data_IF_874035138770
#
_entry.id   IF_874035138770
#
_cell.length_a   1.000
_cell.length_b   1.000
_cell.length_c   1.000
_cell.angle_alpha   90.00
_cell.angle_beta   90.00
_cell.angle_gamma   90.00
#
_symmetry.space_group_name_H-M   'P 1'
#
loop_
_entity.id
_entity.type
_entity.pdbx_description
1 polymer ?
#
# COMPACT_ATOMS: atom_id res chain seq x y z
N UNK A 1 48.58 -4.18 -4.25
CA UNK A 1 47.86 -4.53 -5.31
C UNK A 1 46.70 -5.18 -4.64
N UNK A 2 45.30 -4.27 -4.33
CA UNK A 2 44.31 -5.41 -3.73
C UNK A 2 43.65 -5.73 -4.72
N UNK A 3 42.82 -7.02 -4.38
CA UNK A 3 41.90 -7.31 -5.92
C UNK A 3 40.67 -6.71 -5.70
N UNK A 4 40.39 -5.77 -6.93
CA UNK A 4 38.72 -5.62 -6.53
C UNK A 4 38.03 -6.18 -5.95
N UNK A 5 37.46 -6.07 -5.05
CA UNK A 5 36.15 -6.85 -4.36
C UNK A 5 34.97 -7.02 -5.55
N UNK A 6 34.62 -8.45 -6.11
CA UNK A 6 33.52 -8.71 -7.22
C UNK A 6 31.87 -8.23 -6.68
N UNK A 7 31.61 -8.15 -5.53
CA UNK A 7 30.71 -8.07 -4.93
C UNK A 7 29.97 -6.63 -4.78
N UNK A 8 29.20 -6.22 -5.63
CA UNK A 8 28.42 -5.12 -5.92
C UNK A 8 27.87 -5.45 -4.06
N UNK A 9 27.55 -4.37 -3.54
CA UNK A 9 26.30 -3.90 -2.03
C UNK A 9 25.34 -3.65 -2.92
N UNK A 10 24.17 -4.43 -3.28
CA UNK A 10 22.52 -4.05 -3.32
C UNK A 10 22.62 -2.16 -2.87
N UNK A 11 22.36 -1.57 -3.70
CA UNK A 11 21.94 0.20 -3.11
C UNK A 11 20.80 0.28 -2.34
N UNK A 12 20.90 0.82 -1.14
CA UNK A 12 20.37 1.40 -0.16
C UNK A 12 19.03 1.79 -0.17
N UNK A 13 18.43 1.10 -1.53
CA UNK A 13 17.06 1.84 -1.54
C UNK A 13 17.14 3.02 -1.98
N UNK A 14 15.95 3.67 -2.28
CA UNK A 14 15.47 4.80 -2.73
C UNK A 14 15.24 5.52 -1.36
N UNK A 15 15.31 7.08 -1.15
CA UNK A 15 15.17 7.88 0.50
C UNK A 15 13.98 8.68 -0.20
N UNK A 16 12.98 8.46 0.25
CA UNK A 16 11.99 9.06 0.47
C UNK A 16 12.22 10.11 1.85
N UNK A 17 12.21 11.13 0.34
CA UNK A 17 12.75 12.74 1.05
C UNK A 17 11.86 13.81 0.69
N UNK A 18 10.34 13.59 1.23
CA UNK A 18 9.97 14.79 0.66
C UNK A 18 10.37 16.20 0.82
N UNK A 19 10.87 16.62 1.03
CA UNK A 19 11.51 17.77 1.97
C UNK A 19 12.55 18.30 1.11
N UNK A 20 13.09 17.70 -0.06
CA UNK A 20 13.75 17.70 -1.29
C UNK A 20 13.24 17.47 -2.56
N UNK A 21 11.82 17.47 -2.61
CA UNK A 21 11.17 17.32 -3.24
C UNK A 21 9.78 18.01 -3.13
N UNK A 22 9.37 19.27 -3.41
CA UNK A 22 8.10 20.28 -2.83
C UNK A 22 7.27 20.11 -4.08
N UNK A 23 7.58 19.66 -5.44
CA UNK A 23 6.74 19.04 -6.36
C UNK A 23 5.44 17.72 -6.05
N UNK A 24 5.91 16.64 -5.11
CA UNK A 24 5.58 15.96 -4.48
C UNK A 24 4.30 16.74 -3.61
N UNK A 25 4.22 17.84 -2.66
CA UNK A 25 3.31 17.66 -2.44
C UNK A 25 2.09 17.93 -3.11
N UNK A 26 1.10 17.35 -2.27
CA UNK A 26 -0.32 17.63 -2.72
C UNK A 26 -0.74 16.02 -4.07
N UNK A 27 0.36 15.54 -3.66
CA UNK A 27 0.40 14.53 -5.38
C UNK A 27 0.16 12.94 -4.45
N UNK A 28 -0.94 12.25 -5.11
CA UNK A 28 -1.05 10.94 -4.66
C UNK A 28 -0.49 10.27 -4.61
N UNK A 29 0.45 9.05 -3.62
CA UNK A 29 0.98 8.27 -3.03
C UNK A 29 0.42 6.97 -2.44
N UNK A 30 0.53 6.00 -3.48
CA UNK A 30 0.42 4.69 -3.03
C UNK A 30 1.47 3.52 -2.76
N UNK A 31 1.83 3.24 -1.10
CA UNK A 31 2.70 2.67 -0.53
C UNK A 31 2.43 1.59 -0.17
N UNK A 32 3.45 0.63 -0.61
CA UNK A 32 3.50 -0.88 0.00
C UNK A 32 4.62 -1.33 0.83
N UNK A 33 3.88 -0.97 1.77
CA UNK A 33 4.77 -1.30 2.84
C UNK A 33 5.19 -2.63 3.50
N UNK A 34 6.58 -3.12 3.49
CA UNK A 34 6.90 -3.83 4.23
C UNK A 34 7.60 -4.39 5.21
N UNK A 35 8.67 -3.75 5.44
CA UNK A 35 8.74 -3.77 7.01
C UNK A 35 9.19 -2.37 7.56
N UNK A 36 9.26 -2.53 9.37
CA UNK A 36 9.73 -1.72 10.23
C UNK A 36 10.90 -1.43 10.50
N UNK A 37 12.11 -0.75 9.82
CA UNK A 37 13.60 -0.87 10.63
C UNK A 37 13.60 0.13 11.64
N UNK A 38 14.62 0.18 12.51
CA UNK A 38 14.91 1.29 13.61
C UNK A 38 16.26 1.49 12.88
N UNK A 39 16.09 2.81 12.72
CA UNK A 39 17.33 3.52 12.22
C UNK A 39 17.88 4.56 13.04
N UNK A 40 19.65 4.98 13.36
CA UNK A 40 19.87 6.08 13.95
C UNK A 40 19.91 7.48 13.54
N UNK A 41 19.61 8.17 13.34
CA UNK A 41 19.42 9.56 13.36
C UNK A 41 20.68 11.15 13.92
N UNK A 42 20.25 12.01 13.63
CA UNK A 42 20.96 12.83 14.28
C UNK A 42 19.63 13.74 14.82
N UNK A 43 19.85 13.91 16.31
CA UNK A 43 18.03 14.23 16.47
C UNK A 43 18.11 15.82 17.00
N UNK A 44 17.55 16.70 17.41
CA UNK A 44 17.76 18.07 17.06
C UNK A 44 18.87 18.72 17.59
N UNK A 45 19.54 18.06 19.28
CA UNK A 45 20.24 18.62 19.68
C UNK A 45 21.46 17.58 19.13
N UNK A 46 21.40 17.30 17.99
CA UNK A 46 23.26 17.01 17.11
C UNK A 46 23.34 15.47 17.91
N UNK A 47 22.32 14.79 18.99
CA UNK A 47 23.26 13.37 19.37
C UNK A 47 22.22 12.35 18.56
N UNK A 48 23.00 11.10 18.50
CA UNK A 48 21.86 10.07 17.85
C UNK A 48 20.82 9.32 18.53
N UNK A 49 19.74 9.85 17.77
CA UNK A 49 18.50 9.24 18.37
C UNK A 49 17.90 8.21 17.31
N UNK A 50 17.07 7.37 18.28
CA UNK A 50 16.97 6.41 17.20
C UNK A 50 15.54 6.94 16.42
N UNK A 51 14.91 6.37 15.64
CA UNK A 51 14.08 6.67 14.44
C UNK A 51 13.72 5.02 13.72
N UNK A 52 12.06 5.25 13.73
CA UNK A 52 11.55 4.04 13.08
C UNK A 52 10.98 4.93 11.70
N UNK A 53 11.91 3.78 10.72
CA UNK A 53 11.27 4.00 9.44
C UNK A 53 10.75 2.67 8.97
N UNK A 54 10.03 3.31 7.96
CA UNK A 54 9.29 1.99 6.76
C UNK A 54 9.91 1.71 5.34
N UNK A 55 10.04 0.48 5.64
CA UNK A 55 10.84 -0.17 4.22
C UNK A 55 9.46 -0.46 3.55
N UNK A 56 9.18 0.79 2.13
CA UNK A 56 8.06 0.42 1.00
C UNK A 56 8.05 0.67 0.08
N UNK A 57 7.60 0.28 -1.32
CA UNK A 57 7.89 0.60 -2.47
C UNK A 57 6.96 1.21 -2.95
N UNK A 58 7.31 2.66 -3.29
CA UNK A 58 6.59 3.64 -3.15
C UNK A 58 5.80 4.12 -4.59
N UNK A 59 4.94 4.34 -5.25
CA UNK A 59 4.18 4.81 -6.60
C UNK A 59 3.78 5.71 -6.13
N UNK A 60 4.02 7.10 -7.12
CA UNK A 60 3.72 8.42 -6.96
C UNK A 60 2.68 8.78 -8.11
N UNK A 61 1.43 8.32 -8.43
CA UNK A 61 0.31 8.46 -9.43
C UNK A 61 0.68 9.19 -10.37
N UNK A 62 0.12 10.68 -9.39
CA UNK A 62 0.11 11.55 -10.47
C UNK A 62 1.10 12.34 -10.70
N UNK A 63 2.54 11.80 -9.98
CA UNK A 63 3.43 12.59 -10.80
C UNK A 63 4.37 11.66 -12.14
N UNK A 64 3.98 11.79 -12.98
CA UNK A 64 4.52 10.69 -14.35
C UNK A 64 6.22 11.42 -14.69
N UNK A 65 6.85 10.28 -14.39
CA UNK A 65 8.39 10.61 -14.90
C UNK A 65 8.83 11.43 -16.13
N UNK A 66 9.62 12.31 -16.21
CA UNK A 66 9.46 12.75 -18.06
C UNK A 66 10.18 11.75 -18.91
N UNK A 67 10.64 10.99 -18.37
CA UNK A 67 11.98 10.07 -19.42
C UNK A 67 11.13 8.90 -19.82
N UNK A 68 10.27 8.62 -18.66
CA UNK A 68 8.96 7.14 -19.21
C UNK A 68 8.14 7.00 -19.43
N UNK A 69 7.37 8.58 -19.28
CA UNK A 69 6.17 8.73 -19.36
C UNK A 69 5.18 7.90 -18.42
N UNK A 70 5.73 7.05 -17.56
CA UNK A 70 5.05 6.31 -16.49
C UNK A 70 4.79 7.08 -14.92
N UNK A 71 4.06 7.18 -14.23
CA UNK A 71 4.12 6.99 -12.51
C UNK A 71 6.02 6.91 -11.93
N UNK A 72 5.92 7.93 -11.25
CA UNK A 72 7.43 7.87 -10.49
C UNK A 72 7.08 6.79 -9.54
N UNK A 73 8.00 5.79 -9.37
CA UNK A 73 7.94 4.32 -8.75
C UNK A 73 9.61 4.66 -7.70
N UNK A 74 9.53 4.50 -6.55
CA UNK A 74 10.48 4.58 -5.74
C UNK A 74 10.38 3.09 -5.01
N UNK A 75 11.97 2.08 -5.37
CA UNK A 75 12.16 1.35 -5.42
C UNK A 75 12.56 1.05 -3.51
N UNK A 76 12.07 -0.28 -2.99
CA UNK A 76 12.81 -0.53 -1.57
C UNK A 76 12.87 1.10 -0.82
N UNK A 77 12.07 1.86 -1.20
CA UNK A 77 12.41 3.18 -0.20
C UNK A 77 11.96 3.63 1.04
N UNK A 78 13.15 4.12 1.78
CA UNK A 78 13.70 4.49 3.01
C UNK A 78 12.17 5.50 3.53
N UNK A 79 10.92 5.47 4.06
CA UNK A 79 10.44 6.13 4.84
C UNK A 79 10.51 6.57 6.02
N UNK A 80 11.04 7.52 6.35
CA UNK A 80 10.94 8.32 7.86
C UNK A 80 9.86 9.33 8.14
N UNK A 81 10.21 9.68 9.14
CA UNK A 81 9.09 11.28 9.47
C UNK A 81 8.15 10.67 10.99
N UNK A 82 7.99 12.03 11.66
CA UNK A 82 7.44 11.60 12.70
C UNK A 82 5.89 11.16 12.57
N UNK A 83 5.46 12.06 11.67
CA UNK A 83 3.81 11.65 11.50
C UNK A 83 3.36 10.77 10.39
N UNK A 84 3.97 10.05 9.43
CA UNK A 84 4.55 9.53 8.19
C UNK A 84 4.24 8.53 8.56
N UNK A 85 4.99 7.70 9.34
CA UNK A 85 5.20 6.58 9.94
C UNK A 85 4.42 5.84 10.48
N UNK A 86 4.04 6.70 11.41
CA UNK A 86 2.78 5.94 12.06
C UNK A 86 1.53 5.83 11.56
N UNK A 87 1.33 6.12 10.28
CA UNK A 87 0.12 6.20 9.61
C UNK A 87 0.35 4.85 8.67
N UNK A 88 1.41 4.67 7.90
CA UNK A 88 2.15 3.37 7.30
C UNK A 88 2.24 1.90 8.24
N UNK A 89 2.75 2.55 9.17
CA UNK A 89 3.48 0.96 9.66
C UNK A 89 2.29 0.42 9.96
N UNK A 90 1.04 0.82 10.68
CA UNK A 90 -0.28 0.05 10.94
C UNK A 90 -0.49 -0.92 9.44
N UNK A 91 -0.17 -0.98 8.31
CA UNK A 91 -0.35 -1.45 7.49
C UNK A 91 0.82 -2.57 6.63
N UNK A 92 1.72 -2.73 7.84
CA UNK A 92 2.83 -3.57 7.14
C UNK A 92 2.53 -5.13 7.60
N UNK A 93 3.54 -5.96 6.90
CA UNK A 93 2.25 -7.57 6.72
C UNK A 93 1.44 -7.18 4.81
N UNK A 94 1.47 -6.34 4.21
CA UNK A 94 0.96 -6.91 2.82
C UNK A 94 -0.15 -5.63 2.94
N UNK A 95 -0.84 -5.12 3.16
CA UNK A 95 -1.80 -4.02 3.41
C UNK A 95 -1.08 -2.85 2.00
N UNK A 96 -1.78 -1.91 1.79
CA UNK A 96 -1.68 -1.18 0.86
C UNK A 96 -1.62 0.37 1.44
N UNK A 97 -1.37 1.18 1.30
CA UNK A 97 -1.67 2.44 2.08
C UNK A 97 -2.12 3.31 0.42
N UNK A 98 -3.04 3.97 0.74
CA UNK A 98 -3.13 5.74 -0.38
C UNK A 98 -3.79 6.48 0.42
N UNK A 99 -2.65 7.60 0.13
CA UNK A 99 -3.02 9.07 0.55
C UNK A 99 -2.26 10.24 -0.20
N UNK A 100 -2.99 11.09 -0.05
CA UNK A 100 -2.26 12.77 -0.73
C UNK A 100 -1.26 13.23 0.26
N UNK A 101 -0.31 13.44 -0.22
CA UNK A 101 1.00 13.98 0.56
C UNK A 101 0.84 15.29 1.20
N UNK A 102 0.65 15.70 2.22
CA UNK A 102 0.29 17.23 2.71
C UNK A 102 1.15 17.14 3.72
N UNK A 103 1.45 18.97 3.95
CA UNK A 103 2.67 18.94 5.04
C UNK A 103 1.91 20.93 5.85
N UNK A 104 1.56 20.22 7.13
CA UNK A 104 1.98 21.19 7.88
C UNK A 104 2.05 22.43 8.09
N UNK A 105 1.56 23.52 8.35
CA UNK A 105 2.06 25.06 8.28
C UNK A 105 3.64 24.70 9.32
N UNK A 106 4.22 25.67 8.56
CA UNK A 106 5.68 25.45 9.52
C UNK A 106 5.41 26.82 10.49
N UNK A 107 6.12 25.98 12.13
CA UNK A 107 6.16 26.30 13.27
C UNK A 107 7.45 27.16 13.73
N UNK A 108 7.87 28.37 13.77
CA UNK A 108 8.87 28.96 13.71
C UNK A 108 9.90 28.57 13.22
N UNK A 109 11.06 27.92 13.80
CA UNK A 109 12.41 27.23 13.01
C UNK A 109 12.02 25.68 12.25
N UNK A 110 10.73 25.65 12.81
CA UNK A 110 11.01 23.86 12.38
C UNK A 110 9.90 24.02 11.08
N UNK A 111 10.40 23.32 10.31
CA UNK A 111 10.00 22.38 8.86
C UNK A 111 8.36 21.71 9.55
N UNK A 112 7.32 21.91 8.47
CA UNK A 112 6.14 21.28 8.78
C UNK A 112 6.35 20.07 8.44
N UNK A 113 5.45 18.93 9.10
CA UNK A 113 5.55 17.91 9.17
C UNK A 113 5.07 16.84 8.11
N UNK A 114 5.49 16.11 6.82
CA UNK A 114 4.83 15.41 5.94
C UNK A 114 3.96 14.63 6.54
N UNK A 115 2.62 13.93 6.00
CA UNK A 115 1.53 13.50 6.57
C UNK A 115 0.85 12.92 5.19
N UNK A 116 -0.03 11.69 5.41
CA UNK A 116 -1.06 11.33 4.43
C UNK A 116 -2.21 11.86 4.42
N UNK A 117 -3.08 12.98 3.80
CA UNK A 117 -4.15 13.37 3.93
C UNK A 117 -5.28 12.52 3.43
N UNK A 118 -6.08 12.55 3.83
CA UNK A 118 -7.27 11.42 3.21
C UNK A 118 -7.32 12.08 1.70
N UNK A 119 -7.73 10.69 0.59
CA UNK A 119 -8.06 11.10 -0.26
C UNK A 119 -9.48 10.52 -0.41
N UNK A 120 -9.84 11.38 -1.75
CA UNK A 120 -11.31 11.05 -2.27
C UNK A 120 -11.66 9.73 -3.11
N UNK A 121 -12.45 9.46 -3.85
CA UNK A 121 -13.21 8.32 -4.57
C UNK A 121 -12.38 8.33 -5.83
N UNK A 122 -12.59 9.78 -6.59
CA UNK A 122 -11.28 9.95 -7.85
C UNK A 122 -10.21 9.06 -7.46
N UNK A 123 -9.44 9.49 -6.43
CA UNK A 123 -8.22 9.07 -6.27
C UNK A 123 -8.03 7.64 -5.82
N UNK A 124 -9.08 6.52 -5.32
CA UNK A 124 -9.28 5.29 -5.11
C UNK A 124 -8.72 4.72 -6.90
N UNK A 125 -10.04 5.38 -7.95
CA UNK A 125 -10.09 4.90 -8.97
C UNK A 125 -8.84 5.04 -9.47
N UNK A 126 -7.87 6.28 -9.53
CA UNK A 126 -6.21 6.15 -10.44
C UNK A 126 -5.92 5.33 -9.92
N UNK A 127 -5.57 5.11 -8.54
CA UNK A 127 -5.04 4.34 -8.05
C UNK A 127 -5.05 2.77 -8.70
N UNK A 128 -6.84 3.06 -7.82
CA UNK A 128 -7.30 1.00 -8.95
C UNK A 128 -6.90 0.66 -10.24
N UNK A 129 -6.61 1.79 -10.99
CA UNK A 129 -6.26 1.36 -12.63
C UNK A 129 -4.66 1.34 -12.60
N UNK A 130 -3.60 2.25 -11.88
CA UNK A 130 -2.75 1.95 -11.51
C UNK A 130 -2.10 0.66 -11.07
N UNK A 131 -2.75 -0.35 -10.06
CA UNK A 131 -2.65 -1.46 -9.51
C UNK A 131 -2.79 -2.26 -10.47
N UNK A 132 -4.17 -2.30 -11.26
CA UNK A 132 -4.23 -3.18 -12.73
C UNK A 132 -3.27 -3.22 -13.66
N UNK A 133 -2.45 -1.87 -14.27
CA UNK A 133 -1.79 -1.55 -14.56
C UNK A 133 -0.18 -2.28 -14.38
N UNK A 134 0.01 -2.02 -12.90
CA UNK A 134 1.23 -2.86 -12.30
C UNK A 134 0.57 -3.43 -11.62
N UNK A 135 0.97 -4.50 -11.57
CA UNK A 135 0.62 -5.88 -10.41
C UNK A 135 1.80 -5.83 -10.18
N UNK A 136 1.77 -6.41 -8.63
CA UNK A 136 2.95 -5.72 -7.80
C UNK A 136 3.94 -7.46 -8.11
N UNK A 137 3.19 -8.52 -8.26
CA UNK A 137 3.73 -9.68 -8.35
C UNK A 137 3.69 -10.44 -9.48
N UNK A 138 4.30 -9.79 -11.09
CA UNK A 138 4.38 -10.25 -12.02
C UNK A 138 5.56 -11.24 -12.24
N UNK A 139 6.55 -11.41 -11.29
CA UNK A 139 8.13 -11.63 -11.60
C UNK A 139 8.64 -11.61 -10.24
N UNK A 140 8.57 -12.73 -9.70
CA UNK A 140 9.66 -13.29 -8.64
C UNK A 140 9.23 -14.47 -7.89
N UNK A 141 8.40 -15.50 -8.52
CA UNK A 141 8.83 -17.05 -8.22
C UNK A 141 10.48 -17.46 -8.69
N UNK A 142 11.50 -17.71 -8.21
CA UNK A 142 12.40 -17.97 -8.82
C UNK A 142 12.15 -19.61 -9.82
N UNK A 143 12.07 -19.46 -10.84
CA UNK A 143 11.91 -20.37 -11.73
C UNK A 143 12.68 -20.96 -11.05
N UNK A 144 12.37 -22.16 -10.72
CA UNK A 144 13.35 -23.88 -9.74
C UNK A 144 14.08 -23.96 -11.31
N UNK A 145 15.29 -23.24 -11.13
CA UNK A 145 16.56 -23.70 -12.29
C UNK A 145 15.78 -25.43 -12.18
N UNK A 146 15.71 -25.59 -13.57
CA UNK A 146 15.08 -27.03 -13.44
C UNK A 146 16.82 -27.87 -13.76
N UNK A 147 16.78 -28.81 -12.62
CA UNK A 147 18.01 -29.16 -12.44
C UNK A 147 18.29 -30.17 -13.98
N UNK A 148 19.87 -29.74 -14.37
CA UNK A 148 19.76 -30.21 -16.02
C UNK A 148 19.44 -32.19 -15.97
N UNK A 149 18.69 -32.09 -16.80
CA UNK A 149 18.28 -33.40 -17.13
C UNK A 149 19.55 -34.71 -16.90
N UNK A 150 19.72 -35.18 -15.95
CA UNK A 150 20.97 -36.24 -16.32
C UNK A 150 20.06 -37.14 -17.24
N UNK A 151 21.41 -37.17 -18.57
CA UNK A 151 20.99 -38.24 -19.83
C UNK A 151 21.28 -39.62 -19.33
N UNK A 152 20.17 -40.30 -18.76
CA UNK A 152 20.54 -41.62 -18.88
C UNK A 152 21.39 -42.15 -20.71
N UNK A 153 22.97 -42.28 -19.77
CA UNK A 153 23.56 -42.80 -20.84
C UNK A 153 23.29 -44.29 -20.34
N UNK A 154 22.52 -45.24 -21.63
CA UNK A 154 23.07 -46.80 -21.00
C UNK A 154 23.98 -47.70 -21.29
N UNK A 155 24.77 -48.21 -20.18
CA UNK A 155 26.05 -49.13 -20.69
C UNK A 155 27.10 -49.01 -20.33
N UNK A 156 27.64 -48.62 -18.84
CA UNK A 156 29.01 -49.41 -19.07
C UNK A 156 28.95 -49.62 -17.22
N UNK A 157 28.95 -50.88 -16.75
CA UNK A 157 29.36 -51.32 -15.67
C UNK A 157 30.94 -51.28 -15.33
N UNK A 158 31.61 -50.57 -14.03
CA UNK A 158 32.78 -50.84 -13.68
C UNK A 158 32.37 -51.10 -12.27
N UNK A 159 32.99 -52.36 -11.88
CA UNK A 159 33.03 -52.96 -10.96
C UNK A 159 34.24 -51.99 -10.15
N UNK A 160 33.80 -51.67 -9.02
CA UNK A 160 35.13 -50.54 -8.25
C UNK A 160 34.38 -51.29 -6.70
N UNK A 161 35.02 -52.19 -6.21
CA UNK A 161 35.98 -52.29 -5.00
C UNK A 161 35.22 -51.39 -3.56
N UNK A 162 34.70 -52.39 -2.81
CA UNK A 162 34.05 -52.14 -1.29
C UNK A 162 35.85 -51.80 -0.82
N UNK A 163 36.40 -50.36 -0.26
CA UNK A 163 37.34 -49.78 0.64
C UNK A 163 36.16 -49.47 1.91
N UNK A 164 36.51 -50.72 2.88
CA UNK A 164 35.95 -50.49 4.51
C UNK A 164 36.93 -49.46 4.85
N UNK A 165 36.37 -48.15 5.48
CA UNK A 165 37.08 -46.87 5.77
C UNK A 165 36.56 -47.07 7.54
N UNK A 166 37.94 -47.07 8.00
CA UNK A 166 38.10 -47.61 9.59
C UNK A 166 37.35 -46.90 10.39
N UNK A 167 36.92 -47.47 11.69
CA UNK A 167 36.11 -47.55 12.76
C UNK A 167 36.41 -46.23 13.51
N UNK A 168 35.64 -44.86 13.68
CA UNK A 168 35.74 -43.69 14.61
C UNK A 168 35.33 -44.34 16.23
N UNK A 169 36.36 -44.12 17.21
CA UNK A 169 35.91 -44.67 18.95
C UNK A 169 35.06 -43.65 19.64
N UNK A 170 34.74 -42.61 18.92
CA UNK A 170 34.27 -41.35 19.81
C UNK A 170 32.62 -41.88 19.99
N UNK A 171 32.19 -42.91 21.13
CA UNK A 171 31.00 -43.17 21.63
C UNK A 171 30.88 -42.21 22.66
N UNK A 172 30.33 -41.70 23.09
CA UNK A 172 30.24 -41.20 24.39
C UNK A 172 29.22 -39.87 24.68
N UNK A 173 28.01 -40.03 24.32
CA UNK A 173 27.21 -39.33 25.71
C UNK A 173 25.61 -40.00 25.25
N UNK A 174 24.66 -40.88 26.18
CA UNK A 174 23.59 -40.69 25.97
C UNK A 174 22.91 -39.68 26.18
N UNK A 175 21.33 -38.94 25.88
CA UNK A 175 20.50 -38.27 26.05
C UNK A 175 19.99 -36.71 25.58
N UNK A 176 19.27 -37.04 24.22
CA UNK A 176 18.35 -35.57 24.39
C UNK A 176 17.12 -36.48 23.44
N UNK A 177 16.22 -36.28 24.22
CA UNK A 177 14.79 -36.71 23.21
C UNK A 177 14.60 -35.34 22.54
N UNK A 178 14.21 -36.21 21.31
CA UNK A 178 13.21 -35.48 20.04
C UNK A 178 12.03 -34.43 20.69
N UNK A 179 12.14 -32.96 20.04
CA UNK A 179 10.86 -32.14 20.24
C UNK A 179 9.75 -32.88 19.40
N UNK A 180 8.49 -33.13 20.33
CA UNK A 180 7.15 -33.93 19.29
C UNK A 180 6.90 -32.69 18.72
N UNK A 181 6.80 -33.17 17.32
CA UNK A 181 6.17 -31.98 16.39
C UNK A 181 4.87 -31.15 16.93
N UNK A 182 4.67 -29.87 16.37
CA UNK A 182 3.60 -28.98 16.60
C UNK A 182 2.15 -30.31 16.00
N UNK A 183 1.22 -29.86 17.20
CA UNK A 183 -0.37 -30.65 16.66
C UNK A 183 -0.91 -29.82 15.93
N UNK A 184 -1.55 -30.55 14.46
CA UNK A 184 -2.53 -30.08 13.59
C UNK A 184 -3.75 -29.46 14.21
N UNK A 185 -3.81 -28.33 14.96
CA UNK A 185 -5.35 -27.99 15.28
C UNK A 185 -5.89 -27.37 14.12
N UNK A 186 -7.14 -27.99 13.95
CA UNK A 186 -9.13 -27.68 13.92
C UNK A 186 -8.64 -25.96 13.93
N UNK A 187 -8.88 -25.68 12.90
CA UNK A 187 -9.83 -24.45 12.66
C UNK A 187 -11.47 -24.55 12.49
N UNK A 188 -12.11 -24.40 13.88
CA UNK A 188 -13.55 -24.24 14.14
C UNK A 188 -14.06 -22.85 13.63
N UNK A 189 -15.15 -23.03 13.14
CA UNK A 189 -15.88 -21.75 12.52
C UNK A 189 -16.71 -21.06 13.91
N UNK A 190 -16.66 -20.09 13.88
CA UNK A 190 -17.31 -18.92 14.81
C UNK A 190 -18.70 -18.86 14.66
N UNK A 191 -19.69 -19.31 15.21
CA UNK A 191 -20.92 -19.20 15.21
C UNK A 191 -22.01 -17.78 14.89
N UNK A 192 -22.36 -17.80 14.38
CA UNK A 192 -23.40 -16.29 14.48
C UNK A 192 -23.88 -16.47 15.71
N UNK A 193 -24.25 -15.28 15.80
CA UNK A 193 -25.26 -14.86 17.13
C UNK A 193 -25.47 -13.53 17.65
N UNK A 194 -26.66 -12.79 16.94
CA UNK A 194 -26.93 -10.96 17.11
C UNK A 194 -27.48 -10.93 18.43
N UNK A 195 -27.31 -9.46 18.52
CA UNK A 195 -28.84 -8.44 19.02
C UNK A 195 -28.17 -7.31 19.05
N UNK A 196 -29.16 -6.38 18.69
CA UNK A 196 -28.78 -4.73 18.46
C UNK A 196 -29.44 -4.16 19.98
N UNK A 197 -28.46 -3.21 20.31
CA UNK A 197 -28.51 -2.60 21.16
C UNK A 197 -28.99 -1.16 21.36
N UNK A 198 -30.07 -1.11 21.95
CA UNK A 198 -31.22 -0.06 22.11
C UNK A 198 -30.60 1.24 22.60
N UNK A 199 -30.80 2.75 21.89
CA UNK A 199 -30.47 3.97 22.43
C UNK A 199 -31.41 4.22 23.62
N UNK A 200 -30.93 4.97 24.49
CA UNK A 200 -31.50 5.20 25.59
C UNK A 200 -31.62 6.91 25.27
N UNK A 201 -33.14 7.33 24.49
CA UNK A 201 -33.66 9.24 25.16
C UNK A 201 -33.47 9.77 26.20
N UNK A 202 -32.96 10.32 26.44
CA UNK A 202 -33.19 11.57 27.96
C UNK A 202 -32.67 12.63 27.82
N UNK A 203 -33.12 14.07 27.32
CA UNK A 203 -33.89 15.07 27.92
C UNK A 203 -32.51 15.01 29.55
N UNK A 204 -32.14 16.48 29.46
CA UNK A 204 -32.25 17.35 30.76
C UNK A 204 -31.18 18.36 30.25
N UNK A 205 -31.93 19.38 30.12
CA UNK A 205 -30.59 20.46 30.21
C UNK A 205 -30.82 21.21 31.54
N UNK A 206 -30.27 21.57 32.61
CA UNK A 206 -30.11 22.74 33.64
C UNK A 206 -29.25 24.18 32.59
N UNK A 207 -30.07 25.02 33.57
CA UNK A 207 -29.36 26.84 33.20
C UNK A 207 -28.46 26.78 34.37
N UNK A 208 -27.51 27.41 33.64
CA UNK A 208 -26.52 27.78 35.03
C UNK A 208 -26.21 29.17 34.90
N UNK A 209 -26.97 30.37 35.34
CA UNK A 209 -26.07 31.37 35.33
C UNK A 209 -24.94 32.24 35.96
N UNK A 210 -24.41 32.30 35.53
CA UNK A 210 -23.05 33.49 36.14
C UNK A 210 -22.92 34.32 35.48
N UNK A 211 -22.18 35.98 36.14
CA UNK A 211 -22.70 37.12 35.57
C UNK A 211 -20.65 37.65 35.14
N UNK A 212 -20.87 38.80 34.27
CA UNK A 212 -20.06 39.63 34.59
C UNK A 212 -18.93 39.92 34.05
N UNK A 213 -18.36 40.10 32.65
CA UNK A 213 -16.95 40.99 32.92
C UNK A 213 -17.56 41.98 31.25
N UNK A 214 -17.35 42.88 31.77
CA UNK A 214 -17.69 43.80 30.46
C UNK A 214 -16.21 44.32 29.30
N UNK A 215 -16.74 43.87 28.29
CA UNK A 215 -15.41 43.88 26.67
C UNK A 215 -15.63 45.38 26.32
N UNK A 216 -14.33 45.99 26.05
CA UNK A 216 -14.57 47.49 25.45
C UNK A 216 -15.62 47.61 24.15
N UNK A 217 -16.12 48.54 24.00
CA UNK A 217 -16.96 48.52 22.85
C UNK A 217 -15.93 49.25 21.39
N UNK A 218 -15.78 48.58 20.21
CA UNK A 218 -15.17 49.22 20.01
C UNK A 218 -15.71 48.96 17.58
N UNK A 219 -16.55 49.91 17.45
CA UNK A 219 -16.63 50.38 16.39
C UNK A 219 -17.28 48.93 15.23
N UNK A 220 -18.98 49.52 15.13
CA UNK A 220 -19.44 49.10 13.69
C UNK A 220 -18.92 50.22 12.31
N UNK A 221 -18.76 49.02 11.24
CA UNK A 221 -19.57 50.05 10.37
C UNK A 221 -20.43 49.01 9.22
N UNK A 222 -21.38 49.37 8.94
CA UNK A 222 -21.80 48.59 8.14
C UNK A 222 -22.06 47.91 7.14
N UNK A 223 -22.64 46.64 6.74
CA UNK A 223 -22.20 46.26 5.24
C UNK A 223 -22.90 44.98 5.38
N UNK A 224 -24.50 45.12 4.81
CA UNK A 224 -25.53 43.57 4.63
C UNK A 224 -24.65 43.24 3.16
N UNK A 225 -24.38 41.83 3.61
CA UNK A 225 -24.26 41.33 2.31
C UNK A 225 -25.50 40.41 1.71
N UNK A 226 -26.06 41.02 0.98
CA UNK A 226 -26.96 39.96 0.36
C UNK A 226 -26.29 38.67 -0.25
N UNK A 227 -26.90 37.50 0.69
CA UNK A 227 -26.96 36.23 0.33
C UNK A 227 -27.28 35.52 -1.34
N UNK A 228 -26.68 34.75 -1.76
CA UNK A 228 -26.58 34.76 -2.75
C UNK A 228 -26.84 33.55 -2.76
N UNK A 229 -27.84 33.14 -3.55
CA UNK A 229 -28.69 31.89 -4.03
C UNK A 229 -27.53 30.51 -3.43
N UNK A 230 -28.26 29.38 -3.07
CA UNK A 230 -27.48 27.99 -3.24
C UNK A 230 -27.59 27.41 -4.57
N UNK A 231 -26.50 27.16 -5.23
CA UNK A 231 -26.40 26.68 -6.28
C UNK A 231 -26.72 25.01 -6.24
N UNK A 232 -28.31 24.56 -6.49
CA UNK A 232 -28.62 23.28 -6.58
C UNK A 232 -27.51 22.19 -7.61
N UNK A 233 -26.86 21.76 -7.21
CA UNK A 233 -25.97 20.87 -7.50
C UNK A 233 -27.06 19.55 -8.53
N UNK A 234 -27.03 19.92 -9.98
CA UNK A 234 -27.95 18.38 -10.35
C UNK A 234 -27.45 16.98 -10.14
N UNK A 235 -28.47 16.41 -9.73
CA UNK A 235 -28.19 14.92 -9.64
C UNK A 235 -27.65 14.54 -10.78
N UNK A 236 -26.41 14.34 -10.58
CA UNK A 236 -25.91 13.14 -11.51
C UNK A 236 -26.66 11.71 -12.07
N UNK A 237 -27.79 12.13 -12.69
CA UNK A 237 -28.82 10.78 -12.84
C UNK A 237 -27.49 10.12 -13.74
N UNK A 238 -27.37 8.34 -12.88
CA UNK A 238 -26.78 7.49 -13.89
C UNK A 238 -27.32 7.57 -15.23
N UNK A 239 -26.66 7.94 -16.39
CA UNK A 239 -26.97 7.79 -17.35
C UNK A 239 -27.11 6.52 -17.85
N UNK A 240 -28.70 5.93 -18.04
CA UNK A 240 -28.81 5.26 -18.79
C UNK A 240 -27.86 3.94 -19.46
N UNK A 241 -27.83 3.18 -19.26
CA UNK A 241 -26.58 2.21 -20.21
C UNK A 241 -27.34 2.42 -21.68
N UNK A 242 -26.03 1.90 -22.65
CA UNK A 242 -26.51 1.91 -23.93
C UNK A 242 -27.32 0.53 -23.93
N UNK A 243 -28.38 0.39 -24.56
CA UNK A 243 -29.04 -0.68 -24.67
C UNK A 243 -27.94 -1.97 -25.73
N UNK A 244 -27.55 -1.56 -26.66
CA UNK A 244 -26.39 -2.05 -27.51
C UNK A 244 -25.21 -3.05 -26.91
N UNK A 245 -25.12 -1.95 -25.86
CA UNK A 245 -23.74 -2.50 -24.99
C UNK A 245 -23.94 -3.33 -23.75
N UNK A 246 -25.61 -3.19 -23.35
CA UNK A 246 -26.19 -4.11 -22.55
C UNK A 246 -26.13 -5.14 -23.28
N UNK A 247 -27.01 -5.53 -24.51
CA UNK A 247 -27.12 -6.20 -24.94
C UNK A 247 -25.62 -7.14 -25.69
N UNK A 248 -25.08 -6.76 -25.76
CA UNK A 248 -23.19 -7.12 -25.73
C UNK A 248 -22.62 -7.68 -24.71
N UNK A 249 -23.26 -7.13 -23.33
CA UNK A 249 -22.38 -7.99 -22.19
C UNK A 249 -23.27 -9.16 -21.89
N UNK A 250 -24.52 -9.22 -22.22
CA UNK A 250 -25.06 -10.62 -22.02
C UNK A 250 -24.97 -11.40 -22.86
N UNK A 251 -24.21 -10.85 -23.94
CA UNK A 251 -24.10 -12.11 -24.90
C UNK A 251 -22.83 -12.79 -24.63
N UNK A 252 -22.06 -11.92 -24.02
CA UNK A 252 -20.75 -12.45 -23.29
C UNK A 252 -20.91 -13.05 -21.65
N UNK A 253 -22.23 -13.13 -20.77
CA UNK A 253 -22.33 -13.39 -19.72
C UNK A 253 -22.11 -12.39 -19.08
N UNK A 254 -21.88 -11.48 -18.65
CA UNK A 254 -21.96 -10.59 -17.96
C UNK A 254 -23.10 -9.63 -17.55
N UNK A 255 -23.25 -9.67 -16.46
CA UNK A 255 -24.96 -8.95 -15.90
C UNK A 255 -24.69 -7.40 -15.57
N UNK A 256 -25.04 -6.38 -16.52
CA UNK A 256 -24.54 -5.04 -16.32
C UNK A 256 -25.35 -4.26 -15.61
N UNK A 257 -26.71 -5.19 -14.26
CA UNK A 257 -27.12 -4.06 -13.49
C UNK A 257 -25.76 -3.81 -12.32
N UNK A 258 -26.12 -2.17 -12.48
CA UNK A 258 -25.69 -1.64 -11.27
C UNK A 258 -23.96 -1.32 -11.87
N UNK A 259 -23.35 -1.68 -13.29
CA UNK A 259 -22.52 -0.68 -13.86
C UNK A 259 -22.67 0.37 -14.42
N UNK A 260 -21.59 1.34 -14.14
CA UNK A 260 -21.68 2.82 -14.79
C UNK A 260 -21.35 2.57 -16.47
N UNK A 261 -21.88 3.57 -17.49
CA UNK A 261 -21.58 3.09 -18.82
C UNK A 261 -20.17 3.44 -19.34
N UNK A 262 -18.85 4.07 -18.44
CA UNK A 262 -17.72 3.77 -18.47
C UNK A 262 -16.83 1.98 -17.96
N UNK A 263 -17.71 1.75 -17.20
CA UNK A 263 -17.34 0.00 -17.10
C UNK A 263 -17.28 -0.55 -17.52
N UNK A 264 -19.11 -0.55 -18.60
CA UNK A 264 -19.56 -1.32 -18.95
C UNK A 264 -18.96 -1.51 -20.61
N UNK A 265 -18.15 -0.35 -20.79
CA UNK A 265 -17.43 0.81 -22.10
C UNK A 265 -16.32 -0.33 -22.33
N UNK A 266 -15.74 -0.79 -20.88
CA UNK A 266 -14.11 -1.28 -20.60
C UNK A 266 -14.08 -2.22 -20.84
N UNK A 267 -15.39 -3.00 -20.41
CA UNK A 267 -15.42 -4.48 -20.03
C UNK A 267 -15.59 -4.85 -21.67
N UNK A 268 -16.22 -4.10 -22.44
CA UNK A 268 -16.54 -4.34 -23.97
C UNK A 268 -15.50 -4.26 -24.89
N UNK A 269 -15.11 -2.96 -24.61
CA UNK A 269 -13.49 -3.21 -24.89
C UNK A 269 -12.54 -4.49 -25.11
N UNK A 270 -12.60 -5.03 -23.87
CA UNK A 270 -11.60 -5.93 -23.43
C UNK A 270 -11.57 -7.02 -24.50
N UNK A 271 -13.32 -7.64 -24.79
CA UNK A 271 -13.76 -8.97 -25.19
C UNK A 271 -13.31 -8.84 -26.65
N UNK A 272 -13.43 -7.11 -27.45
CA UNK A 272 -13.38 -7.02 -28.65
C UNK A 272 -11.70 -6.94 -28.83
N UNK A 273 -11.15 -6.78 -28.03
CA UNK A 273 -9.49 -7.29 -28.25
C UNK A 273 -9.00 -8.73 -27.96
N UNK A 274 -10.30 -9.68 -27.46
CA UNK A 274 -9.53 -10.96 -27.72
C UNK A 274 -10.23 -11.83 -28.64
N UNK A 275 -10.72 -11.30 -29.60
CA UNK A 275 -11.35 -12.30 -30.95
C UNK A 275 -10.20 -12.04 -31.70
N UNK A 276 -9.57 -13.43 -32.05
CA UNK A 276 -8.57 -13.24 -33.17
C UNK A 276 -9.25 -13.10 -34.12
N UNK A 277 -8.14 -12.34 -35.01
CA UNK A 277 -8.77 -11.85 -36.29
C UNK A 277 -9.52 -12.97 -37.13
N UNK A 278 -10.20 -12.76 -38.21
CA UNK A 278 -10.45 -13.75 -39.14
C UNK A 278 -9.95 -13.44 -40.02
N UNK A 279 -9.60 -15.03 -39.58
CA UNK A 279 -8.36 -15.75 -41.23
C UNK A 279 -8.98 -16.01 -42.68
#
# INVERSE_FOLDING_TARGET
MTTPNPFAQPDRGDRFTPRDHPEWVGKLFLFYPDSVSQHMGTGQNGQPEPYDAVEADVAIIDLVNPETGQPTVLSNARVGGKALVPQIKKHCGGGMVLGRLAQTAAQGQKSGAFYLAEYSDADVQMATQYINAHPRNAFTQPTAQAAPAQQQAWGQQPQHVSQQLPYDPWQGTPGAAAPAGPPQGQWGTPAATATPAQAPTGAGAPAATAPGSPAPQWGNPAGSAQAAPAQTVPASGSAALDPQLVAFLQSKGVNPEGMTAEQATMIAKTFQAQEPPPF
#
